data_IF_492751687724
#
_entry.id   IF_492751687724
#
_cell.length_a   1.000
_cell.length_b   1.000
_cell.length_c   1.000
_cell.angle_alpha   90.00
_cell.angle_beta   90.00
_cell.angle_gamma   90.00
#
_symmetry.space_group_name_H-M   'P 1'
#
loop_
_entity.id
_entity.type
_entity.pdbx_description
1 polymer ?
#
# COMPACT_ATOMS: atom_id res chain seq x y z
N UNK A 1 -32.84 18.92 -13.43
CA UNK A 1 -31.94 19.99 -12.71
C UNK A 1 -31.89 20.81 -14.79
N UNK A 2 -31.96 21.98 -14.57
CA UNK A 2 -32.60 22.32 -16.09
C UNK A 2 -31.20 23.52 -16.51
N UNK A 3 -29.97 23.76 -15.47
CA UNK A 3 -29.84 24.10 -15.62
C UNK A 3 -28.19 23.45 -15.80
N UNK A 4 -27.24 23.58 -16.53
CA UNK A 4 -26.28 22.34 -17.60
C UNK A 4 -25.08 22.69 -16.28
N UNK A 5 -25.26 22.28 -15.24
CA UNK A 5 -24.47 22.25 -14.07
C UNK A 5 -24.13 20.64 -14.42
N UNK A 6 -23.09 20.63 -14.30
CA UNK A 6 -21.81 19.84 -14.75
C UNK A 6 -21.74 19.03 -12.99
N UNK A 7 -22.54 17.86 -13.17
CA UNK A 7 -22.16 16.85 -12.20
C UNK A 7 -21.15 17.03 -11.50
N UNK A 8 -20.64 17.03 -10.54
CA UNK A 8 -18.88 17.19 -10.00
C UNK A 8 -19.42 16.31 -8.98
N UNK A 9 -18.62 14.82 -9.05
CA UNK A 9 -18.40 14.24 -7.44
C UNK A 9 -18.02 14.85 -6.82
N UNK A 10 -18.18 14.23 -5.41
CA UNK A 10 -18.20 15.25 -4.00
C UNK A 10 -16.88 14.86 -3.71
N UNK A 11 -17.03 13.58 -3.73
CA UNK A 11 -15.29 12.70 -3.19
C UNK A 11 -14.93 12.10 -4.61
N UNK A 12 -13.06 12.79 -4.74
CA UNK A 12 -12.39 12.46 -6.04
C UNK A 12 -11.25 11.36 -5.50
N UNK A 13 -11.20 11.55 -4.22
CA UNK A 13 -10.50 10.22 -3.20
C UNK A 13 -10.54 9.31 -2.63
N UNK A 14 -10.51 8.22 -2.80
CA UNK A 14 -11.45 7.15 -1.75
C UNK A 14 -10.11 6.01 -1.72
N UNK A 15 -9.97 5.74 0.04
CA UNK A 15 -8.68 4.97 0.57
C UNK A 15 -10.00 4.08 1.32
N UNK A 16 -9.23 2.78 0.72
CA UNK A 16 -9.67 1.70 1.53
C UNK A 16 -8.77 0.70 2.05
N UNK A 17 -8.50 0.52 3.56
CA UNK A 17 -7.09 -0.13 3.94
C UNK A 17 -7.81 -1.28 4.52
N UNK A 18 -7.81 -2.49 4.19
CA UNK A 18 -8.05 -3.25 5.12
C UNK A 18 -8.05 -5.10 5.08
N UNK A 19 -7.91 -5.75 5.89
CA UNK A 19 -7.55 -6.68 6.33
C UNK A 19 -7.45 -7.76 4.32
N UNK A 20 -6.74 -8.74 4.53
CA UNK A 20 -6.48 -9.56 3.30
C UNK A 20 -8.02 -10.22 3.28
N UNK A 21 -8.70 -10.61 1.85
CA UNK A 21 -9.33 -10.90 1.85
C UNK A 21 -10.81 -10.68 1.88
N UNK A 22 -10.71 -9.09 2.50
CA UNK A 22 -11.22 -8.08 2.75
C UNK A 22 -12.08 -7.70 1.75
N UNK A 23 -12.01 -8.21 -0.07
CA UNK A 23 -12.70 -8.20 -1.26
C UNK A 23 -12.18 -6.95 -1.57
N UNK A 24 -10.90 -6.16 -1.72
CA UNK A 24 -10.41 -4.85 -1.95
C UNK A 24 -10.71 -4.91 -3.41
N UNK A 25 -9.89 -5.67 -4.20
CA UNK A 25 -9.66 -6.06 -5.43
C UNK A 25 -11.05 -5.93 -6.26
N UNK A 26 -11.94 -7.09 -5.83
CA UNK A 26 -13.82 -6.78 -6.75
C UNK A 26 -14.35 -6.06 -6.14
N UNK A 27 -13.88 -5.15 -5.03
CA UNK A 27 -14.72 -3.61 -4.99
C UNK A 27 -14.23 -2.35 -6.06
N UNK A 28 -12.58 -2.66 -6.00
CA UNK A 28 -12.04 -1.64 -7.19
C UNK A 28 -12.43 -2.29 -8.58
N UNK A 29 -12.75 -3.11 -8.67
CA UNK A 29 -13.21 -4.10 -9.96
C UNK A 29 -14.83 -3.48 -10.56
N UNK A 30 -15.81 -3.65 -9.49
CA UNK A 30 -16.98 -3.10 -9.67
C UNK A 30 -17.07 -2.04 -9.70
N UNK A 31 -16.00 -1.00 -9.56
CA UNK A 31 -15.88 0.58 -10.02
C UNK A 31 -16.12 0.40 -11.48
N UNK A 32 -14.85 -0.06 -11.96
CA UNK A 32 -14.97 0.07 -13.26
C UNK A 32 -16.09 -0.39 -13.94
N UNK A 33 -16.12 -1.66 -13.48
CA UNK A 33 -17.42 -2.18 -14.34
C UNK A 33 -18.62 -1.17 -14.00
N UNK A 34 -18.96 -0.55 -13.44
CA UNK A 34 -20.02 0.65 -12.88
C UNK A 34 -19.39 1.14 -14.60
N UNK A 35 -18.00 2.48 -14.71
CA UNK A 35 -18.23 3.31 -15.17
C UNK A 35 -17.82 3.16 -16.75
N UNK A 36 -17.67 1.47 -16.93
CA UNK A 36 -17.67 1.01 -18.38
C UNK A 36 -18.76 0.57 -18.69
N UNK A 37 -19.61 0.99 -18.22
CA UNK A 37 -20.83 -0.09 -18.61
C UNK A 37 -21.87 1.22 -18.59
N UNK A 38 -22.18 2.04 -17.36
CA UNK A 38 -22.84 2.93 -17.36
C UNK A 38 -22.49 4.19 -17.55
N UNK A 39 -21.33 4.98 -17.94
CA UNK A 39 -21.31 6.11 -18.00
C UNK A 39 -20.68 6.20 -19.66
N UNK A 40 -21.42 7.08 -20.37
CA UNK A 40 -22.11 7.13 -21.87
C UNK A 40 -21.12 7.60 -22.44
N UNK A 41 -20.00 9.07 -21.69
CA UNK A 41 -18.93 9.56 -21.94
C UNK A 41 -17.95 8.74 -22.91
N UNK A 42 -16.78 8.89 -23.20
CA UNK A 42 -15.99 7.99 -23.47
C UNK A 42 -14.71 8.07 -22.47
N UNK A 43 -14.58 7.00 -21.57
CA UNK A 43 -13.51 7.11 -20.30
C UNK A 43 -12.50 6.18 -20.35
N UNK A 44 -11.04 6.88 -19.84
CA UNK A 44 -9.74 6.11 -19.70
C UNK A 44 -10.00 6.04 -18.53
N UNK A 45 -9.80 4.78 -18.10
CA UNK A 45 -9.65 3.91 -17.01
C UNK A 45 -8.28 3.41 -16.99
N UNK A 46 -7.47 3.35 -15.62
CA UNK A 46 -6.84 2.41 -14.68
C UNK A 46 -6.58 1.84 -13.95
N UNK A 47 -5.98 0.74 -13.80
CA UNK A 47 -5.47 -0.21 -12.97
C UNK A 47 -4.19 -0.12 -12.58
N UNK A 48 -3.48 -0.27 -11.68
CA UNK A 48 -1.99 -0.45 -11.01
C UNK A 48 -2.03 -1.25 -9.40
N UNK A 49 -0.57 -1.74 -9.47
CA UNK A 49 -0.60 -2.59 -8.97
C UNK A 49 1.30 -2.76 -8.70
N UNK A 50 1.53 -3.06 -7.49
CA UNK A 50 3.30 -3.25 -7.35
C UNK A 50 4.08 -3.89 -8.78
N UNK A 51 3.28 -4.99 -8.78
CA UNK A 51 3.29 -5.80 -9.97
C UNK A 51 2.44 -6.02 -11.36
N UNK A 52 2.49 -6.43 -12.56
CA UNK A 52 2.20 -6.22 -13.23
C UNK A 52 1.13 -7.75 -13.31
N UNK A 53 1.67 -8.36 -12.99
CA UNK A 53 0.77 -9.85 -12.37
C UNK A 53 -0.31 -9.42 -11.45
N UNK A 54 -0.22 -8.78 -10.58
CA UNK A 54 -1.05 -7.89 -9.49
C UNK A 54 -2.24 -7.45 -10.13
N UNK A 55 -1.81 -6.69 -10.64
CA UNK A 55 -2.30 -5.70 -11.37
C UNK A 55 -3.62 -6.60 -12.74
N UNK A 56 -3.16 -8.04 -13.11
CA UNK A 56 -3.90 -8.87 -13.51
C UNK A 56 -4.77 -9.51 -12.84
N UNK A 57 -4.42 -9.80 -11.59
CA UNK A 57 -4.94 -10.54 -10.73
C UNK A 57 -6.47 -9.70 -10.23
N UNK A 58 -6.43 -8.13 -10.33
CA UNK A 58 -7.29 -7.33 -10.01
C UNK A 58 -8.25 -7.37 -10.47
N UNK A 59 -8.05 -7.48 -12.15
CA UNK A 59 -9.10 -7.51 -13.33
C UNK A 59 -9.92 -8.72 -13.84
N UNK A 60 -9.12 -9.92 -12.72
CA UNK A 60 -9.17 -11.36 -13.41
C UNK A 60 -10.94 -11.95 -13.20
N UNK A 61 -11.30 -10.89 -11.67
CA UNK A 61 -13.05 -11.30 -11.92
C UNK A 61 -13.84 -10.37 -12.92
N UNK A 62 -13.57 -9.09 -13.43
CA UNK A 62 -14.11 -8.84 -14.83
C UNK A 62 -13.98 -9.17 -15.68
N UNK A 63 -13.00 -9.44 -15.96
CA UNK A 63 -12.72 -10.67 -17.42
C UNK A 63 -13.65 -11.95 -17.27
N UNK A 64 -13.17 -12.12 -16.26
CA UNK A 64 -14.27 -13.64 -15.56
C UNK A 64 -16.04 -13.31 -15.87
N UNK A 65 -15.99 -12.47 -15.41
CA UNK A 65 -17.79 -11.85 -15.79
C UNK A 65 -18.03 -12.08 -16.87
N UNK A 66 -16.95 -11.38 -18.02
CA UNK A 66 -17.37 -11.11 -19.06
C UNK A 66 -17.69 -12.26 -20.13
N UNK A 67 -16.44 -13.14 -20.09
CA UNK A 67 -16.77 -14.30 -20.58
C UNK A 67 -17.57 -15.20 -19.94
N UNK A 68 -17.88 -15.33 -18.96
CA UNK A 68 -18.47 -16.63 -18.20
C UNK A 68 -20.20 -16.49 -17.98
N UNK A 69 -20.85 -15.19 -18.15
CA UNK A 69 -22.29 -14.45 -17.60
C UNK A 69 -22.84 -14.85 -18.11
N UNK A 70 -24.27 -15.66 -18.14
CA UNK A 70 -25.63 -16.47 -18.54
C UNK A 70 -26.22 -15.35 -18.55
N UNK A 71 -27.47 -15.38 -19.73
CA UNK A 71 -28.90 -14.37 -19.32
C UNK A 71 -28.54 -13.29 -19.80
N UNK A 72 -29.33 -12.34 -19.17
CA UNK A 72 -29.52 -11.08 -18.99
C UNK A 72 -28.54 -10.28 -18.73
N UNK A 73 -27.50 -10.92 -17.76
CA UNK A 73 -26.71 -9.88 -17.28
C UNK A 73 -24.97 -10.25 -18.46
N UNK A 74 -25.48 -11.17 -18.96
CA UNK A 74 -24.39 -11.72 -20.19
C UNK A 74 -24.56 -10.33 -21.73
N UNK A 75 -25.75 -10.63 -21.56
CA UNK A 75 -26.40 -9.57 -22.89
C UNK A 75 -26.08 -8.35 -23.01
N UNK A 76 -26.73 -7.49 -21.50
CA UNK A 76 -25.97 -6.28 -20.84
C UNK A 76 -24.52 -5.79 -20.92
N UNK A 77 -23.64 -7.22 -20.67
CA UNK A 77 -21.98 -6.34 -20.47
C UNK A 77 -21.77 -6.94 -21.76
N UNK A 78 -22.35 -7.66 -22.62
CA UNK A 78 -21.38 -8.18 -23.87
C UNK A 78 -22.13 -8.06 -25.54
N UNK A 79 -23.44 -7.61 -25.69
CA UNK A 79 -24.25 -7.11 -26.36
C UNK A 79 -24.53 -5.69 -26.16
N UNK A 80 -24.64 -4.81 -27.75
CA UNK A 80 -24.60 -3.58 -27.62
C UNK A 80 -25.43 -3.59 -29.50
N UNK A 81 -26.23 -2.88 -29.55
CA UNK A 81 -26.85 -2.87 -30.77
C UNK A 81 -26.52 -1.20 -31.48
N UNK A 82 -25.65 -1.66 -32.38
CA UNK A 82 -25.74 0.10 -33.30
C UNK A 82 -26.28 0.09 -34.15
N UNK A 83 -27.24 0.49 -34.47
CA UNK A 83 -28.05 1.00 -35.57
C UNK A 83 -27.27 1.89 -36.76
N UNK A 84 -26.74 0.72 -37.81
CA UNK A 84 -26.17 1.43 -39.29
C UNK A 84 -26.78 1.80 -39.63
N UNK A 85 -26.72 2.85 -40.48
CA UNK A 85 -27.69 3.80 -41.44
C UNK A 85 -27.52 2.99 -42.67
N UNK A 86 -26.74 1.79 -42.80
CA UNK A 86 -26.91 1.04 -44.22
C UNK A 86 -28.22 -0.26 -43.71
N UNK A 87 -28.58 -0.39 -42.65
CA UNK A 87 -29.79 -1.45 -42.71
C UNK A 87 -28.75 -3.18 -42.25
N UNK A 88 -27.94 -3.38 -42.05
CA UNK A 88 -27.33 -4.24 -41.78
C UNK A 88 -26.99 -4.50 -40.08
N UNK A 89 -27.62 -5.48 -39.48
CA UNK A 89 -27.69 -5.30 -37.86
C UNK A 89 -26.22 -5.97 -37.98
N UNK A 90 -24.87 -5.41 -37.55
CA UNK A 90 -23.66 -6.21 -37.04
C UNK A 90 -24.57 -6.24 -35.82
N UNK A 91 -24.00 -7.43 -34.66
CA UNK A 91 -24.32 -7.51 -33.30
C UNK A 91 -22.64 -7.30 -32.86
N UNK A 92 -22.64 -6.24 -32.84
CA UNK A 92 -21.40 -5.78 -32.13
C UNK A 92 -20.81 -5.98 -30.66
N UNK A 93 -19.81 -6.47 -30.21
CA UNK A 93 -19.53 -6.67 -28.50
C UNK A 93 -19.58 -5.35 -28.26
N UNK A 94 -20.33 -5.39 -26.95
CA UNK A 94 -20.36 -4.02 -26.09
C UNK A 94 -19.27 -3.77 -25.48
N UNK A 95 -18.53 -5.16 -24.74
CA UNK A 95 -17.23 -5.19 -23.57
C UNK A 95 -16.74 -6.49 -24.61
N UNK A 96 -15.44 -6.15 -24.50
CA UNK A 96 -14.59 -7.08 -24.65
C UNK A 96 -13.19 -7.25 -23.98
N UNK A 97 -12.58 -7.93 -23.83
CA UNK A 97 -10.62 -8.38 -23.37
C UNK A 97 -9.79 -8.34 -24.39
N UNK A 98 -9.01 -7.54 -24.30
CA UNK A 98 -8.18 -7.42 -25.30
C UNK A 98 -6.88 -7.41 -25.17
N UNK A 99 -6.01 -7.54 -25.68
CA UNK A 99 -4.33 -7.12 -25.47
C UNK A 99 -4.16 -5.55 -24.17
N UNK A 100 -4.75 -4.51 -24.80
CA UNK A 100 -4.48 -3.38 -23.86
C UNK A 100 -5.63 -3.89 -22.93
N UNK A 101 -6.59 -4.64 -22.60
CA UNK A 101 -7.05 -4.26 -21.32
C UNK A 101 -8.05 -4.83 -21.32
N UNK A 102 -10.00 -4.28 -20.84
CA UNK A 102 -11.12 -3.94 -21.24
C UNK A 102 -11.54 -3.11 -22.28
N UNK A 103 -12.41 -3.15 -23.07
CA UNK A 103 -12.95 -1.86 -24.15
C UNK A 103 -14.27 -2.20 -23.98
N UNK A 104 -14.94 -0.67 -24.08
CA UNK A 104 -16.12 -0.62 -24.54
C UNK A 104 -16.14 -0.12 -26.10
N UNK A 105 -16.74 -0.92 -26.60
CA UNK A 105 -16.65 -0.66 -28.22
C UNK A 105 -17.54 0.25 -28.57
N UNK A 106 -18.69 1.00 -27.87
CA UNK A 106 -19.87 1.63 -27.94
C UNK A 106 -19.54 3.02 -27.17
N UNK A 107 -18.76 3.08 -26.13
CA UNK A 107 -18.10 4.32 -26.22
C UNK A 107 -17.14 4.69 -26.31
N UNK A 108 -16.05 3.79 -27.16
CA UNK A 108 -14.70 3.53 -26.79
C UNK A 108 -14.02 4.06 -25.74
N UNK A 109 -14.26 3.26 -24.02
CA UNK A 109 -13.95 4.13 -23.33
C UNK A 109 -12.87 2.58 -22.91
N UNK A 110 -11.62 2.90 -22.39
CA UNK A 110 -10.94 1.44 -22.11
C UNK A 110 -10.09 1.63 -20.50
N UNK A 111 -10.23 0.54 -20.01
CA UNK A 111 -9.79 0.23 -19.01
C UNK A 111 -8.27 -0.52 -19.25
N UNK A 112 -7.51 0.22 -18.74
CA UNK A 112 -5.92 -0.35 -18.79
C UNK A 112 -5.25 -0.57 -18.17
N UNK A 113 -4.18 -1.44 -18.00
CA UNK A 113 -3.53 -2.10 -17.02
C UNK A 113 -2.27 -1.85 -16.82
N UNK A 114 -1.60 -0.84 -16.15
CA UNK A 114 -0.06 -0.23 -15.56
C UNK A 114 0.25 -0.55 -14.74
N UNK A 115 1.72 -0.74 -14.74
CA UNK A 115 2.75 -1.15 -13.65
C UNK A 115 2.63 0.33 -12.98
N UNK A 116 3.16 0.15 -11.57
CA UNK A 116 3.34 1.20 -10.49
C UNK A 116 4.54 1.95 -10.59
N UNK A 117 4.62 2.87 -11.19
CA UNK A 117 5.29 3.52 -11.48
C UNK A 117 5.68 4.82 -12.08
N UNK A 118 6.22 5.70 -11.18
CA UNK A 118 5.55 7.11 -11.77
C UNK A 118 6.11 7.44 -12.98
N UNK A 119 7.32 6.98 -14.01
CA UNK A 119 7.33 6.98 -14.99
C UNK A 119 6.30 6.36 -16.30
N UNK A 120 5.37 6.31 -15.40
CA UNK A 120 4.09 4.63 -16.44
C UNK A 120 3.18 6.00 -15.91
N UNK A 121 2.90 6.37 -15.08
CA UNK A 121 1.38 6.48 -14.38
C UNK A 121 1.54 8.56 -14.66
N UNK A 122 2.73 9.40 -14.61
CA UNK A 122 2.77 10.51 -14.43
C UNK A 122 2.34 10.93 -15.76
N UNK A 123 1.06 12.42 -15.50
CA UNK A 123 0.95 13.00 -16.74
C UNK A 123 -0.93 12.40 -17.17
N UNK A 124 -1.10 10.85 -17.12
CA UNK A 124 -2.14 9.94 -17.62
C UNK A 124 -3.42 11.09 -17.27
N UNK A 125 -4.42 11.18 -18.53
CA UNK A 125 -5.50 11.70 -18.15
C UNK A 125 -6.57 10.60 -18.33
N UNK A 126 -7.07 10.20 -16.65
CA UNK A 126 -7.73 8.92 -16.54
C UNK A 126 -8.92 9.27 -15.31
N UNK A 127 -10.34 9.07 -15.95
CA UNK A 127 -11.55 9.59 -15.28
C UNK A 127 -11.21 8.58 -13.90
N UNK A 128 -11.02 7.42 -14.32
CA UNK A 128 -10.94 6.48 -13.19
C UNK A 128 -9.84 5.87 -12.80
N UNK A 129 -8.62 6.21 -11.79
CA UNK A 129 -7.46 5.04 -11.25
C UNK A 129 -7.90 4.16 -10.01
N UNK A 130 -8.06 2.87 -9.99
CA UNK A 130 -7.52 2.04 -8.79
C UNK A 130 -6.00 1.60 -8.67
N UNK A 131 -5.82 1.82 -7.67
CA UNK A 131 -4.15 1.38 -7.13
C UNK A 131 -4.01 0.28 -5.79
N UNK A 132 -3.92 -1.23 -6.44
CA UNK A 132 -3.89 -1.97 -5.62
C UNK A 132 -2.34 -2.00 -4.79
N UNK A 133 -2.61 -2.31 -3.42
CA UNK A 133 -1.68 -2.71 -2.57
C UNK A 133 -0.41 -1.76 -3.00
N UNK A 134 -1.12 -0.17 -2.25
CA UNK A 134 -0.63 0.85 -2.43
C UNK A 134 0.79 1.32 -1.04
N UNK A 135 0.33 -0.01 -0.09
CA UNK A 135 1.35 0.33 1.27
C UNK A 135 2.04 -1.09 1.18
N UNK A 136 2.55 -1.79 0.20
CA UNK A 136 3.14 -2.85 -0.17
C UNK A 136 4.95 -2.29 0.21
N UNK A 137 4.67 -0.86 -0.04
CA UNK A 137 6.66 -0.45 0.23
C UNK A 137 7.40 -0.94 -0.49
N UNK A 138 6.80 -1.72 -1.64
CA UNK A 138 7.75 -1.44 -3.01
C UNK A 138 8.00 -0.08 -3.92
N UNK A 139 6.91 0.62 -3.48
CA UNK A 139 7.33 1.67 -4.26
C UNK A 139 7.37 2.72 -3.20
N UNK A 140 8.88 3.35 -3.41
CA UNK A 140 9.26 4.20 -2.38
C UNK A 140 8.57 5.66 -3.24
N UNK A 141 7.60 5.97 -4.28
CA UNK A 141 7.21 7.15 -5.11
C UNK A 141 5.82 7.42 -4.59
N UNK A 142 5.41 8.50 -4.33
CA UNK A 142 4.26 9.22 -4.63
C UNK A 142 3.13 8.98 -5.61
N UNK A 143 2.79 7.56 -5.91
CA UNK A 143 2.00 7.00 -7.40
C UNK A 143 0.36 7.88 -7.32
N UNK A 144 0.22 8.00 -6.30
CA UNK A 144 -0.94 8.50 -5.96
C UNK A 144 -1.32 10.06 -6.16
N UNK A 145 -0.04 10.79 -5.71
CA UNK A 145 0.17 11.77 -6.47
C UNK A 145 0.38 12.14 -7.84
N UNK A 146 0.98 11.65 -8.37
CA UNK A 146 1.38 11.30 -9.73
C UNK A 146 0.56 11.36 -10.38
N UNK A 147 -0.60 9.82 -10.19
CA UNK A 147 -1.69 10.06 -10.99
C UNK A 147 -2.85 11.13 -10.75
N UNK A 148 -2.98 12.20 -10.08
CA UNK A 148 -3.58 13.13 -9.12
C UNK A 148 -3.07 14.01 -10.04
N UNK A 149 -2.31 14.59 -10.21
CA UNK A 149 -1.96 15.37 -11.20
C UNK A 149 -2.22 15.11 -12.66
N UNK A 150 -2.28 14.02 -12.86
CA UNK A 150 -2.80 13.98 -14.16
C UNK A 150 -5.08 14.13 -15.04
N UNK A 151 -4.88 13.40 -13.68
CA UNK A 151 -6.15 13.16 -13.41
C UNK A 151 -7.06 14.65 -13.26
N UNK A 152 -6.41 15.41 -11.80
CA UNK A 152 -7.39 16.60 -11.86
C UNK A 152 -7.82 17.17 -13.15
N UNK A 153 -6.65 16.93 -14.47
CA UNK A 153 -7.68 17.84 -15.61
C UNK A 153 -8.94 17.63 -15.96
N UNK A 154 -9.33 16.44 -15.75
CA UNK A 154 -10.97 16.10 -15.93
C UNK A 154 -11.71 16.17 -14.65
N UNK A 155 -12.55 16.68 -15.61
CA UNK A 155 -13.72 17.35 -14.13
C UNK A 155 -14.20 16.53 -13.07
N UNK A 156 -13.98 15.36 -13.47
CA UNK A 156 -15.40 13.93 -12.23
C UNK A 156 -14.75 12.94 -12.49
N UNK A 157 -12.86 13.28 -12.04
CA UNK A 157 -12.00 11.75 -11.59
C UNK A 157 -12.34 11.40 -10.68
N UNK A 158 -11.91 9.98 -10.38
CA UNK A 158 -11.90 9.23 -8.77
C UNK A 158 -10.52 8.43 -8.85
N UNK A 159 -10.23 8.78 -8.03
CA UNK A 159 -8.95 7.67 -7.67
C UNK A 159 -9.25 7.00 -6.57
N UNK A 160 -9.04 5.66 -6.62
CA UNK A 160 -9.07 4.54 -5.29
C UNK A 160 -8.47 3.43 -4.87
N UNK A 161 -7.66 4.13 -3.74
CA UNK A 161 -6.55 3.18 -3.37
C UNK A 161 -6.93 2.41 -2.58
N UNK A 162 -6.81 1.25 -2.53
CA UNK A 162 -6.81 -0.17 -1.93
C UNK A 162 -5.79 -0.80 -1.48
N UNK A 163 -5.37 -1.09 -0.41
CA UNK A 163 -4.87 -1.84 0.47
C UNK A 163 -4.57 -2.83 1.69
N UNK A 164 -4.03 -3.92 1.83
CA UNK A 164 -3.98 -4.06 3.42
C UNK A 164 -2.74 -3.38 4.38
N UNK A 165 -2.64 -3.73 5.26
CA UNK A 165 -1.73 -2.54 6.24
C UNK A 165 0.04 -3.31 5.63
N UNK A 166 0.72 -2.57 5.04
CA UNK A 166 2.34 -2.36 5.09
C UNK A 166 3.09 -3.07 6.22
N UNK A 167 4.25 -3.54 6.30
CA UNK A 167 5.45 -3.50 7.20
C UNK A 167 6.62 -2.79 6.73
N UNK A 168 6.33 -1.84 5.69
CA UNK A 168 7.43 -1.03 5.38
C UNK A 168 7.01 0.74 6.33
N UNK A 169 8.15 0.92 6.79
CA UNK A 169 7.51 2.20 7.90
C UNK A 169 8.63 3.51 7.57
N UNK A 170 7.88 4.64 7.59
CA UNK A 170 8.91 5.65 7.21
C UNK A 170 9.07 5.93 5.72
N UNK A 171 8.03 5.16 4.85
CA UNK A 171 7.61 5.69 3.48
C UNK A 171 6.92 6.55 3.04
N UNK A 172 6.84 6.80 1.92
CA UNK A 172 5.65 8.01 1.34
C UNK A 172 4.12 7.10 1.75
N UNK A 173 3.63 5.59 1.64
CA UNK A 173 2.41 6.12 2.68
C UNK A 173 2.22 5.77 4.01
N UNK A 174 3.02 6.18 4.88
CA UNK A 174 2.57 6.42 5.69
C UNK A 174 2.48 7.48 6.08
N UNK A 175 3.65 8.33 5.45
CA UNK A 175 2.74 10.00 5.17
C UNK A 175 2.00 10.22 4.78
N UNK A 176 1.22 9.38 3.31
CA UNK A 176 -0.25 9.72 3.53
C UNK A 176 -1.55 8.70 4.30
N UNK A 177 -1.26 8.30 5.17
CA UNK A 177 -1.82 7.41 5.83
C UNK A 177 -1.79 8.59 7.06
N UNK A 178 -0.22 9.21 7.62
CA UNK A 178 -0.69 9.95 8.52
C UNK A 178 -1.80 10.87 8.44
N UNK A 179 -1.93 11.57 6.87
CA UNK A 179 -3.01 12.76 6.72
C UNK A 179 -4.19 12.10 6.59
N UNK A 180 -4.34 11.00 6.55
CA UNK A 180 -5.86 10.01 6.89
C UNK A 180 -6.03 9.86 8.25
N UNK A 181 -5.27 9.87 8.40
CA UNK A 181 -6.12 9.60 10.47
C UNK A 181 -5.84 10.38 11.11
N UNK A 182 -5.25 11.96 10.79
CA UNK A 182 -5.71 13.47 10.64
C UNK A 182 -7.14 13.92 10.49
N UNK A 183 -7.87 13.42 9.28
CA UNK A 183 -9.15 13.75 9.17
C UNK A 183 -9.82 12.78 9.30
N UNK A 184 -9.40 11.64 9.88
CA UNK A 184 -10.20 10.63 10.80
C UNK A 184 -10.43 10.97 11.95
N UNK A 185 -9.49 11.40 12.77
CA UNK A 185 -9.48 12.45 13.91
C UNK A 185 -10.47 13.76 13.81
N UNK A 186 -10.45 14.38 12.76
CA UNK A 186 -11.08 15.52 12.41
C UNK A 186 -10.45 16.84 12.41
N UNK A 187 -8.98 16.69 12.67
CA UNK A 187 -8.02 17.64 13.07
C UNK A 187 -7.72 18.26 11.92
N UNK A 188 -8.56 17.85 10.81
CA UNK A 188 -8.26 18.14 9.10
C UNK A 188 -9.76 18.01 8.56
N UNK A 189 -10.35 18.87 7.82
CA UNK A 189 -11.48 18.52 7.10
C UNK A 189 -11.13 18.61 5.93
N UNK A 190 -11.27 17.56 5.38
CA UNK A 190 -11.26 17.55 3.56
C UNK A 190 -12.74 16.62 3.02
N UNK A 191 -13.53 16.96 2.26
CA UNK A 191 -14.69 16.80 2.22
C UNK A 191 -14.46 16.27 0.85
N UNK A 192 -13.05 15.71 -0.27
CA UNK A 192 -13.17 15.26 -1.18
C UNK A 192 -12.17 14.18 -1.03
N UNK A 193 -12.33 13.43 -0.04
CA UNK A 193 -11.20 12.30 0.17
C UNK A 193 -13.02 11.40 1.46
N UNK A 194 -12.40 10.17 0.62
CA UNK A 194 -13.23 9.08 1.57
C UNK A 194 -12.42 8.27 1.99
N UNK A 195 -12.46 7.94 3.42
CA UNK A 195 -11.41 6.83 4.14
C UNK A 195 -11.97 5.82 4.86
N UNK A 196 -11.73 4.65 4.64
CA UNK A 196 -12.44 3.42 5.09
C UNK A 196 -11.19 2.80 5.67
N UNK A 197 -10.81 2.53 7.19
CA UNK A 197 -9.65 1.76 7.60
C UNK A 197 -9.98 0.78 8.44
N UNK A 198 -9.86 -0.11 8.44
CA UNK A 198 -10.28 -1.63 9.15
C UNK A 198 -9.04 -2.27 9.64
N UNK A 199 -9.18 -1.84 10.97
CA UNK A 199 -8.05 -2.72 12.35
C UNK A 199 -8.35 -2.64 13.40
N UNK A 200 -8.03 -3.57 14.03
CA UNK A 200 -7.44 -3.50 15.32
C UNK A 200 -7.21 -1.99 16.04
N UNK A 201 -7.19 -1.97 17.49
CA UNK A 201 -7.40 -0.35 17.89
C UNK A 201 -5.81 -0.78 18.97
N UNK A 202 -5.34 -2.11 19.33
CA UNK A 202 -4.48 -2.58 19.88
C UNK A 202 -3.98 -3.64 19.31
N UNK A 203 -2.66 -4.16 19.66
CA UNK A 203 -2.10 -5.59 19.67
C UNK A 203 -2.90 -6.54 20.82
N UNK A 204 -3.67 -6.39 21.73
CA UNK A 204 -4.23 -6.75 22.79
C UNK A 204 -5.34 -7.44 22.22
N UNK A 205 -5.90 -7.22 21.34
CA UNK A 205 -7.07 -7.53 21.05
C UNK A 205 -7.01 -9.06 19.88
N UNK A 206 -5.52 -8.81 19.25
CA UNK A 206 -5.40 -10.15 18.50
C UNK A 206 -5.95 -11.49 19.11
N UNK A 207 -5.67 -11.61 20.68
CA UNK A 207 -5.97 -12.54 21.55
C UNK A 207 -7.71 -12.62 21.63
N UNK A 208 -8.74 -11.60 20.94
CA UNK A 208 -9.94 -12.17 21.01
C UNK A 208 -10.33 -12.09 20.04
N UNK A 209 -10.95 -13.25 19.51
CA UNK A 209 -11.78 -13.47 18.27
C UNK A 209 -12.85 -12.35 17.85
N UNK A 210 -13.47 -11.62 19.03
CA UNK A 210 -14.65 -11.05 18.68
C UNK A 210 -13.82 -9.82 17.91
N UNK A 211 -13.26 -9.13 18.40
CA UNK A 211 -12.65 -8.01 17.82
C UNK A 211 -12.59 -8.01 16.66
N UNK A 212 -11.83 -9.00 15.50
CA UNK A 212 -11.61 -9.51 14.61
C UNK A 212 -12.46 -8.90 12.89
N UNK A 213 -13.16 -8.99 13.60
CA UNK A 213 -14.56 -8.29 12.62
C UNK A 213 -13.72 -6.68 12.29
N UNK A 214 -13.20 -6.28 13.34
CA UNK A 214 -12.82 -5.12 13.22
C UNK A 214 -11.93 -4.65 11.84
N UNK A 215 -11.06 -5.59 11.60
CA UNK A 215 -10.08 -5.72 10.95
C UNK A 215 -10.54 -6.41 9.50
N UNK A 216 -11.36 -7.06 9.93
CA UNK A 216 -12.35 -7.77 9.09
C UNK A 216 -14.14 -8.02 8.82
N UNK A 217 -14.28 -6.99 7.87
CA UNK A 217 -15.62 -7.05 7.94
C UNK A 217 -16.15 -7.93 7.45
N UNK A 218 -15.77 -9.07 6.69
CA UNK A 218 -16.18 -10.19 5.60
C UNK A 218 -15.94 -11.61 6.43
N UNK A 219 -15.65 -11.36 7.77
CA UNK A 219 -15.07 -12.66 8.51
C UNK A 219 -16.37 -13.36 9.27
N UNK A 220 -16.37 -14.49 9.02
CA UNK A 220 -17.43 -15.47 9.23
C UNK A 220 -18.40 -15.33 8.06
N UNK A 221 -17.88 -14.80 7.14
CA UNK A 221 -19.10 -14.71 5.56
C UNK A 221 -17.93 -15.29 4.01
N UNK A 222 -16.82 -14.45 4.02
CA UNK A 222 -15.80 -14.76 2.98
C UNK A 222 -14.82 -15.53 3.04
N UNK A 223 -14.69 -15.22 4.51
CA UNK A 223 -13.42 -15.36 5.41
C UNK A 223 -13.44 -16.51 6.37
N UNK A 224 -13.47 -17.31 6.59
CA UNK A 224 -13.44 -18.19 7.93
C UNK A 224 -12.70 -17.82 9.49
N UNK A 225 -13.22 -17.76 10.18
CA UNK A 225 -12.42 -17.63 11.67
C UNK A 225 -11.54 -18.78 12.11
N UNK A 226 -11.67 -19.87 11.12
CA UNK A 226 -10.24 -20.60 11.43
C UNK A 226 -9.12 -20.77 10.85
N UNK A 227 -9.44 -19.58 9.40
CA UNK A 227 -7.72 -19.16 9.15
C UNK A 227 -6.98 -17.94 10.05
N UNK A 228 -8.05 -16.99 10.12
CA UNK A 228 -7.72 -16.67 11.43
C UNK A 228 -7.36 -17.09 12.62
N UNK A 229 -7.67 -18.60 13.37
CA UNK A 229 -6.86 -19.09 14.66
C UNK A 229 -5.82 -19.61 13.89
N UNK A 230 -5.15 -19.95 13.18
CA UNK A 230 -4.34 -20.61 12.16
C UNK A 230 -2.98 -19.62 12.29
N UNK A 231 -3.87 -18.42 12.10
CA UNK A 231 -2.60 -17.17 11.62
C UNK A 231 -2.43 -16.47 12.65
N UNK A 232 -3.08 -16.84 14.00
CA UNK A 232 -2.71 -16.25 15.29
C UNK A 232 -1.66 -17.34 15.55
N UNK A 233 -1.79 -18.72 15.88
CA UNK A 233 -1.36 -19.47 15.92
C UNK A 233 0.35 -19.80 15.23
N UNK A 234 0.35 -19.15 13.80
CA UNK A 234 1.67 -18.88 13.38
C UNK A 234 2.47 -17.86 14.12
N UNK A 235 1.61 -16.96 14.08
CA UNK A 235 2.36 -15.42 14.72
C UNK A 235 2.88 -15.64 16.04
N UNK A 236 2.80 -16.60 17.16
CA UNK A 236 2.75 -16.88 18.47
C UNK A 236 4.34 -17.77 17.69
N UNK A 237 4.47 -18.93 17.35
CA UNK A 237 5.17 -19.43 16.95
C UNK A 237 6.32 -19.30 16.02
N UNK A 238 6.18 -18.70 15.41
CA UNK A 238 6.86 -17.92 14.38
C UNK A 238 7.27 -16.57 14.15
N UNK A 239 8.16 -16.38 14.45
CA UNK A 239 8.64 -14.63 14.98
C UNK A 239 8.69 -14.19 13.91
N UNK A 240 9.24 -14.89 12.58
CA UNK A 240 9.50 -14.02 11.74
C UNK A 240 7.92 -13.99 10.78
N UNK A 241 6.96 -14.44 10.69
CA UNK A 241 5.56 -14.34 10.27
C UNK A 241 4.81 -13.48 11.11
N UNK A 242 5.23 -12.83 12.31
CA UNK A 242 4.57 -12.62 13.18
C UNK A 242 4.07 -10.99 12.40
N UNK A 243 5.44 -10.04 12.34
CA UNK A 243 4.18 -8.75 11.62
C UNK A 243 4.19 -8.80 10.28
N UNK A 244 4.46 -9.85 9.84
CA UNK A 244 3.25 -10.01 8.04
C UNK A 244 1.84 -9.98 8.81
N UNK A 245 1.37 -10.71 9.58
CA UNK A 245 0.50 -11.21 9.78
C UNK A 245 -0.33 -10.21 11.01
N UNK A 246 0.20 -9.68 11.61
CA UNK A 246 -0.40 -8.36 12.46
C UNK A 246 -1.03 -7.30 11.16
N UNK A 247 0.00 -7.03 10.51
CA UNK A 247 0.09 -5.97 9.60
C UNK A 247 -0.90 -6.34 8.72
N UNK A 248 -1.00 -7.51 7.99
CA UNK A 248 -1.64 -7.84 6.96
C UNK A 248 -3.63 -8.42 7.12
N UNK A 249 -3.44 -9.12 8.92
CA UNK A 249 -4.60 -9.57 8.64
C UNK A 249 -5.64 -8.69 9.87
N UNK A 250 -4.64 -8.05 10.73
CA UNK A 250 -5.42 -7.36 11.79
C UNK A 250 -5.05 -5.81 11.70
N UNK A 251 -4.56 -5.16 10.40
CA UNK A 251 -4.09 -4.07 10.06
C UNK A 251 -3.28 -3.09 11.28
N UNK A 252 -2.40 -3.65 12.03
CA UNK A 252 -1.52 -3.52 13.23
C UNK A 252 -0.54 -2.81 12.37
N UNK A 253 -0.28 -1.68 12.51
CA UNK A 253 0.96 -1.17 11.75
C UNK A 253 2.22 -2.28 12.23
N UNK A 254 2.99 -2.25 11.83
CA UNK A 254 3.96 -3.02 12.09
C UNK A 254 5.58 -3.29 11.06
N UNK A 255 7.01 -2.62 12.02
CA UNK A 255 8.06 -2.93 11.05
C UNK A 255 8.34 -4.25 10.40
N UNK A 256 8.50 -4.45 9.47
CA UNK A 256 8.82 -5.35 8.36
C UNK A 256 10.43 -6.17 8.47
N UNK A 257 11.01 -5.47 9.17
CA UNK A 257 12.51 -5.98 9.71
C UNK A 257 11.93 -7.30 10.48
N UNK A 258 12.71 -8.48 9.91
CA UNK A 258 12.95 -9.72 10.54
C UNK A 258 14.20 -9.08 11.12
N UNK A 259 13.72 -9.03 13.01
CA UNK A 259 15.23 -8.93 13.91
C UNK A 259 15.80 -10.33 13.71
N UNK A 260 17.02 -10.00 13.47
CA UNK A 260 17.81 -11.35 13.36
C UNK A 260 17.59 -11.89 14.90
N UNK A 261 17.42 -11.19 16.15
CA UNK A 261 17.49 -11.73 17.22
C UNK A 261 15.55 -10.87 18.01
N UNK A 262 15.14 -11.52 18.41
CA UNK A 262 14.27 -11.49 19.43
C UNK A 262 14.54 -10.20 19.81
N UNK A 263 13.39 -9.51 20.70
CA UNK A 263 13.08 -8.22 21.22
C UNK A 263 13.77 -8.64 22.42
N UNK A 264 13.60 -9.91 23.06
CA UNK A 264 14.11 -10.13 24.68
C UNK A 264 15.42 -10.30 24.73
N UNK A 265 16.04 -10.80 23.45
CA UNK A 265 17.70 -10.91 23.51
C UNK A 265 18.15 -9.81 23.13
N UNK A 266 17.46 -8.67 22.78
CA UNK A 266 18.11 -7.05 22.90
C UNK A 266 18.10 -6.18 23.57
N UNK A 267 17.62 -6.87 24.38
CA UNK A 267 17.04 -5.84 26.05
C UNK A 267 18.73 -6.04 26.62
N UNK A 268 19.54 -4.51 26.56
CA UNK A 268 20.83 -4.47 27.70
C UNK A 268 20.63 -4.55 28.58
N UNK A 269 21.50 -5.77 29.11
CA UNK A 269 21.26 -6.31 30.35
C UNK A 269 22.90 -5.33 31.07
N UNK A 270 22.75 -4.52 32.04
CA UNK A 270 23.57 -3.55 32.65
C UNK A 270 25.16 -3.22 31.81
N UNK A 271 24.99 -1.74 31.40
CA UNK A 271 26.34 -2.12 31.30
C UNK A 271 27.37 -2.25 31.70
N UNK A 272 28.18 -2.85 31.12
CA UNK A 272 29.45 -3.00 31.57
C UNK A 272 30.57 -1.91 30.49
N UNK A 273 32.13 -1.45 31.11
CA UNK A 273 33.34 -1.19 30.67
C UNK A 273 33.62 -2.49 29.74
N UNK A 274 34.02 -2.29 28.36
CA UNK A 274 34.80 -3.55 27.78
C UNK A 274 35.79 -2.57 27.61
N UNK A 275 36.63 -2.32 27.58
CA UNK A 275 38.01 -1.71 27.80
C UNK A 275 39.11 -2.96 28.08
N UNK A 276 40.33 -2.94 26.99
CA UNK A 276 40.76 -3.31 27.25
C UNK A 276 40.41 -4.93 26.91
N UNK A 277 39.59 -5.28 26.89
CA UNK A 277 38.91 -6.96 26.05
C UNK A 277 39.31 -7.25 24.65
N UNK A 278 39.70 -8.48 24.76
CA UNK A 278 39.70 -8.65 23.04
C UNK A 278 38.36 -8.61 22.59
N UNK A 279 38.27 -8.20 21.52
CA UNK A 279 37.27 -7.92 20.14
C UNK A 279 37.36 -8.57 18.90
N UNK A 280 35.76 -8.84 18.25
CA UNK A 280 35.96 -8.71 17.29
C UNK A 280 35.10 -7.70 16.36
N UNK A 281 36.01 -6.68 15.43
CA UNK A 281 34.97 -5.56 14.90
C UNK A 281 34.39 -6.00 13.56
N UNK A 282 33.36 -5.49 13.22
CA UNK A 282 32.67 -5.80 11.95
C UNK A 282 32.26 -4.03 11.82
N UNK A 283 32.52 -4.02 10.66
CA UNK A 283 32.48 -2.13 9.82
C UNK A 283 31.64 -2.85 8.45
N UNK A 284 30.56 -1.41 8.17
CA UNK A 284 30.07 -1.72 7.46
C UNK A 284 30.15 -0.25 6.77
N UNK A 285 30.80 0.11 5.32
CA UNK A 285 30.68 1.17 4.88
C UNK A 285 29.53 1.46 3.98
N UNK A 286 29.40 2.20 3.96
CA UNK A 286 28.44 3.39 3.07
C UNK A 286 29.08 3.78 2.12
N UNK A 287 27.98 3.71 1.02
CA UNK A 287 27.57 4.37 -0.34
C UNK A 287 26.63 5.16 -0.84
N UNK A 288 27.53 6.54 0.03
CA UNK A 288 26.34 7.61 -0.44
C UNK A 288 25.56 8.11 0.80
N UNK A 289 24.09 7.69 0.58
CA UNK A 289 22.63 7.98 1.52
C UNK A 289 22.41 6.85 2.49
N UNK A 290 24.05 6.33 2.89
CA UNK A 290 23.53 5.46 4.29
C UNK A 290 24.66 5.88 5.38
N UNK A 291 24.57 4.58 6.23
CA UNK A 291 25.56 4.54 7.41
C UNK A 291 26.61 4.01 7.72
N UNK A 292 28.21 5.16 7.63
CA UNK A 292 29.07 4.07 8.16
C UNK A 292 29.00 3.28 9.39
N UNK A 293 29.09 1.99 10.01
CA UNK A 293 28.80 1.39 11.45
C UNK A 293 30.11 1.13 11.58
N UNK A 294 30.32 1.15 12.34
CA UNK A 294 31.30 -0.06 13.38
C UNK A 294 30.84 -0.68 14.78
N UNK A 295 31.06 -1.89 14.74
CA UNK A 295 30.50 -2.78 15.56
C UNK A 295 31.30 -3.97 16.11
N UNK A 296 31.21 -3.74 17.64
CA UNK A 296 32.78 -4.20 18.54
C UNK A 296 31.76 -5.51 19.28
N UNK A 297 32.35 -6.73 19.17
CA UNK A 297 32.02 -7.96 19.81
C UNK A 297 32.60 -8.12 20.60
N UNK A 298 32.79 -8.39 21.53
CA UNK A 298 33.53 -8.55 22.80
C UNK A 298 32.82 -10.14 23.28
N UNK A 299 33.66 -11.29 23.31
CA UNK A 299 33.46 -12.63 23.99
C UNK A 299 33.71 -12.80 25.43
N UNK A 300 33.04 -12.86 26.75
CA UNK A 300 32.67 -12.86 27.76
C UNK A 300 32.91 -13.97 28.22
N UNK A 301 33.76 -14.78 29.62
CA UNK A 301 33.75 -15.75 30.10
C UNK A 301 32.69 -16.44 30.49
N UNK A 302 31.92 -15.99 30.56
CA UNK A 302 30.61 -16.57 30.96
C UNK A 302 29.42 -17.06 29.70
N UNK A 303 30.26 -16.68 28.51
CA UNK A 303 29.72 -17.24 27.23
C UNK A 303 28.80 -16.90 26.37
N UNK A 304 28.48 -15.40 27.19
CA UNK A 304 27.77 -14.80 26.30
C UNK A 304 28.41 -13.51 25.49
N UNK A 305 28.09 -12.09 24.97
CA UNK A 305 28.66 -11.71 24.29
C UNK A 305 28.24 -9.82 24.63
N UNK A 306 29.41 -9.21 25.24
CA UNK A 306 29.06 -7.75 24.70
C UNK A 306 29.42 -7.31 23.07
N UNK A 307 28.12 -5.95 22.78
CA UNK A 307 27.98 -5.52 21.66
C UNK A 307 28.35 -4.04 21.60
N UNK A 308 29.10 -3.23 21.58
CA UNK A 308 29.00 -1.61 21.24
C UNK A 308 29.24 -1.49 19.92
N UNK A 309 28.11 -0.69 19.67
CA UNK A 309 28.57 -0.07 17.67
C UNK A 309 28.33 1.29 18.26
N UNK A 310 28.82 1.71 16.81
CA UNK A 310 28.66 3.62 16.57
C UNK A 310 28.60 3.75 15.42
N UNK A 311 27.56 4.35 14.43
CA UNK A 311 27.26 4.73 13.43
C UNK A 311 27.42 6.03 13.09
N UNK A 312 28.18 6.78 11.82
CA UNK A 312 28.12 7.74 11.47
C UNK A 312 27.04 8.14 10.27
N UNK A 313 26.79 9.32 9.82
CA UNK A 313 25.73 9.86 8.91
C UNK A 313 26.34 11.14 8.38
N UNK A 314 26.37 11.47 7.15
CA UNK A 314 26.93 12.65 6.42
C UNK A 314 25.97 13.49 6.79
N UNK A 315 26.48 15.08 7.41
CA UNK A 315 25.01 16.14 7.76
C UNK A 315 24.40 16.54 5.94
N UNK A 316 25.16 16.25 5.58
CA UNK A 316 24.01 16.54 3.69
C UNK A 316 23.25 15.47 4.10
N UNK A 317 23.19 14.13 4.19
CA UNK A 317 22.27 12.93 4.39
C UNK A 317 21.20 13.45 5.49
N UNK A 318 22.04 13.45 6.75
CA UNK A 318 21.12 14.07 7.78
C UNK A 318 19.73 14.85 7.75
N UNK A 319 20.61 15.66 6.96
CA UNK A 319 19.85 16.83 6.55
C UNK A 319 18.29 16.84 5.71
N UNK A 320 18.47 15.58 4.97
CA UNK A 320 17.89 15.16 3.88
C UNK A 320 16.71 14.31 4.50
N UNK A 321 16.67 13.84 6.07
CA UNK A 321 16.23 13.51 6.40
C UNK A 321 14.51 13.24 6.63
N UNK A 322 13.83 12.54 6.09
CA UNK A 322 11.83 12.62 6.19
C UNK A 322 12.16 13.17 7.86
N UNK A 323 10.60 13.93 8.52
CA UNK A 323 11.19 14.51 9.72
C UNK A 323 10.32 13.35 10.93
N UNK A 324 10.20 12.54 10.42
CA UNK A 324 9.69 11.06 11.43
C UNK A 324 10.99 10.68 11.46
N UNK A 325 12.34 10.35 10.59
CA UNK A 325 13.48 9.81 10.96
C UNK A 325 14.69 10.62 11.45
N UNK A 326 14.13 11.89 11.27
CA UNK A 326 15.28 13.10 12.08
C UNK A 326 14.60 12.68 13.65
N UNK A 327 13.84 13.00 13.96
CA UNK A 327 13.62 13.11 15.58
C UNK A 327 13.68 11.58 16.39
N UNK A 328 13.56 10.25 15.44
CA UNK A 328 14.15 8.94 16.45
C UNK A 328 15.98 9.04 16.01
N UNK A 329 16.34 10.09 15.15
CA UNK A 329 17.91 9.90 14.68
C UNK A 329 18.44 10.88 15.92
N UNK A 330 17.68 11.73 16.46
CA UNK A 330 18.18 13.23 17.89
C UNK A 330 18.29 11.85 18.80
N UNK A 331 17.29 10.83 18.69
CA UNK A 331 17.44 10.38 20.41
C UNK A 331 19.28 9.41 20.27
N UNK A 332 19.54 8.66 19.53
CA UNK A 332 20.50 8.21 18.81
C UNK A 332 21.85 9.14 18.76
N UNK A 333 21.36 10.16 18.35
CA UNK A 333 22.74 10.96 18.57
C UNK A 333 23.07 11.76 20.17
N UNK A 334 21.78 11.83 21.35
CA UNK A 334 21.94 12.00 22.23
C UNK A 334 22.50 10.76 23.51
N UNK A 335 22.30 9.83 22.72
CA UNK A 335 23.02 8.67 23.31
C UNK A 335 24.29 8.22 23.22
N UNK A 336 24.90 9.23 21.89
CA UNK A 336 26.22 9.08 21.52
C UNK A 336 26.59 7.86 20.83
N UNK A 337 25.17 7.11 20.01
CA UNK A 337 25.50 5.40 18.97
C UNK A 337 25.34 5.91 17.28
N UNK A 338 25.14 7.70 17.71
CA UNK A 338 25.21 8.02 15.99
C UNK A 338 26.00 9.38 15.65
N UNK A 339 26.96 9.53 15.11
CA UNK A 339 27.55 10.66 15.30
C UNK A 339 27.41 11.61 13.97
N UNK A 340 26.86 12.36 13.61
CA UNK A 340 26.31 13.03 12.22
C UNK A 340 28.41 14.24 12.20
N UNK A 341 28.49 13.64 11.18
CA UNK A 341 30.03 14.30 10.84
C UNK A 341 29.52 15.28 9.51
N UNK A 342 30.16 16.42 9.51
CA UNK A 342 30.21 17.62 8.66
C UNK A 342 30.68 17.27 7.35
N UNK A 343 30.01 17.83 6.20
CA UNK A 343 30.29 17.22 4.77
C UNK A 343 29.55 16.09 4.03
N UNK A 344 29.41 15.79 2.74
CA UNK A 344 28.57 15.09 1.82
C UNK A 344 29.34 13.32 1.81
N UNK A 345 30.93 13.59 2.47
CA UNK A 345 31.29 12.26 2.51
C UNK A 345 32.21 11.71 3.66
N UNK A 346 31.86 10.56 3.52
CA UNK A 346 32.47 9.89 5.25
C UNK A 346 33.56 9.58 5.03
N UNK A 347 34.80 10.32 4.98
CA UNK A 347 36.44 9.80 4.84
C UNK A 347 36.59 8.95 5.92
#
# INVERSE_FOLDING_TARGET
>A
YVTKKIKKRLVNKQYLIVARGGAKSVYAELIHSYFLNVDTSTTHQITTAPTMKQAEEVMSPFRTAITVARGPLFKFLTEGSLQNTTGSRSKRVKLASTKKGIENFLTGSLLEIRPMSINKLQGLRCKIATIDEWLSGETREDVIGAIEQGASKIDDYLIVAVSSEGTVRNGVGDTIKMELMDILRGEYVNPHVSIWYYRLDSIDEVADPEMWIKAQPNLGKTVSYEVYHQDVERAEKAPAARNDILAKRFGIPMEGYTYFFAYEETIPHKYREYWQLPCCMGVDLSRGDDFCSFTFLFPLSNGTFGIKSRSYISSVTYNKLPQALYHKYQEFIKEGSLIVLEGSILD
#
